data_IF_383588676291
#
_entry.id   IF_383588676291
#
_cell.length_a   1.000
_cell.length_b   1.000
_cell.length_c   1.000
_cell.angle_alpha   90.00
_cell.angle_beta   90.00
_cell.angle_gamma   90.00
#
_symmetry.space_group_name_H-M   'P 1'
#
loop_
_entity.id
_entity.type
_entity.pdbx_description
1 polymer ?
#
# COMPACT_ATOMS: atom_id res chain seq x y z
N UNK A 1 -17.63 -3.78 -7.18
CA UNK A 1 -18.20 -3.27 -6.78
C UNK A 1 -17.34 -1.49 -7.18
N UNK A 2 -18.16 -0.37 -7.67
CA UNK A 2 -17.44 0.26 -7.29
C UNK A 2 -16.90 1.08 -6.11
N UNK A 3 -15.42 1.59 -5.64
CA UNK A 3 -14.85 2.26 -4.56
C UNK A 3 -15.75 3.69 -4.28
N UNK A 4 -15.90 3.92 -3.00
CA UNK A 4 -16.30 5.37 -2.49
C UNK A 4 -15.71 6.09 -2.89
N UNK A 5 -16.25 7.56 -3.51
CA UNK A 5 -15.57 8.55 -4.13
C UNK A 5 -14.06 9.08 -2.87
N UNK A 6 -14.67 9.33 -1.76
CA UNK A 6 -13.57 9.54 -0.79
C UNK A 6 -12.29 8.29 -0.47
N UNK A 7 -12.56 7.59 -0.90
CA UNK A 7 -11.61 6.57 -0.92
C UNK A 7 -10.42 5.93 -2.19
N UNK A 8 -11.39 6.66 -3.73
CA UNK A 8 -10.44 6.74 -4.84
C UNK A 8 -9.42 7.13 -4.83
N UNK A 9 -8.46 8.31 -4.17
CA UNK A 9 -7.42 8.49 -3.88
C UNK A 9 -6.33 7.17 -3.02
N UNK A 10 -6.97 6.71 -2.27
CA UNK A 10 -5.98 5.67 -2.05
C UNK A 10 -5.94 4.38 -3.04
N UNK A 11 -7.20 4.06 -3.73
CA UNK A 11 -6.74 3.25 -4.37
C UNK A 11 -6.24 3.55 -5.68
N UNK A 12 -6.02 4.92 -6.37
CA UNK A 12 -5.44 5.30 -7.45
C UNK A 12 -3.76 4.83 -7.28
N UNK A 13 -3.43 5.55 -5.87
CA UNK A 13 -2.26 5.32 -5.30
C UNK A 13 -1.89 3.64 -5.56
N UNK A 14 -3.31 2.93 -4.94
CA UNK A 14 -2.65 1.71 -5.54
C UNK A 14 -2.64 1.12 -6.84
N UNK A 15 -2.71 1.73 -7.76
CA UNK A 15 -2.60 1.50 -9.14
C UNK A 15 -1.11 1.60 -8.83
N UNK A 16 -0.56 2.81 -8.50
CA UNK A 16 0.82 2.53 -9.07
C UNK A 16 1.67 1.83 -8.12
N UNK A 17 1.39 1.58 -6.91
CA UNK A 17 1.88 0.55 -6.20
C UNK A 17 1.97 -0.76 -6.57
N UNK A 18 1.08 -1.68 -7.43
CA UNK A 18 0.75 -2.55 -8.18
C UNK A 18 1.77 -2.44 -9.59
N UNK A 19 1.65 -1.57 -10.40
CA UNK A 19 2.93 -1.37 -11.16
C UNK A 19 4.56 -1.74 -10.82
N UNK A 20 4.85 -1.02 -9.48
CA UNK A 20 6.21 -0.83 -8.97
C UNK A 20 6.30 -2.49 -8.58
N UNK A 21 5.30 -2.74 -7.91
CA UNK A 21 5.48 -4.43 -7.33
C UNK A 21 5.70 -5.29 -8.62
N UNK A 22 5.18 -5.22 -9.73
CA UNK A 22 5.01 -6.01 -10.33
C UNK A 22 6.92 -5.45 -11.24
N UNK A 23 6.88 -4.95 -11.64
CA UNK A 23 8.86 -4.33 -11.92
C UNK A 23 9.80 -4.43 -10.97
N UNK A 24 9.31 -4.93 -9.52
CA UNK A 24 10.46 -5.47 -8.35
C UNK A 24 10.04 -7.01 -8.27
N UNK A 25 8.80 -7.30 -9.05
CA UNK A 25 8.92 -9.22 -9.09
C UNK A 25 9.85 -9.49 -10.09
N UNK A 26 9.89 -8.72 -11.47
CA UNK A 26 10.75 -9.08 -12.27
C UNK A 26 12.29 -8.56 -12.54
N UNK A 27 12.55 -7.46 -11.80
CA UNK A 27 14.12 -7.63 -11.24
C UNK A 27 15.14 -8.69 -11.72
N UNK A 28 16.04 -8.33 -12.57
CA UNK A 28 17.02 -9.43 -13.00
C UNK A 28 16.20 -10.40 -14.08
N UNK A 29 15.29 -10.30 -14.77
CA UNK A 29 14.82 -11.02 -15.37
C UNK A 29 14.71 -11.31 -16.87
N UNK A 30 14.87 -11.41 -17.90
CA UNK A 30 14.69 -11.47 -19.07
C UNK A 30 13.40 -10.58 -19.87
N UNK A 31 12.70 -11.05 -19.43
CA UNK A 31 11.08 -10.08 -19.08
C UNK A 31 10.86 -8.65 -19.34
N UNK A 32 12.05 -8.37 -18.12
CA UNK A 32 12.63 -6.92 -17.51
C UNK A 32 12.84 -5.92 -18.81
N UNK A 33 12.02 -5.05 -18.52
CA UNK A 33 11.97 -4.23 -19.62
C UNK A 33 13.44 -2.99 -19.05
N UNK A 34 13.53 -2.97 -17.93
CA UNK A 34 13.99 -1.99 -16.68
C UNK A 34 15.36 -2.84 -16.22
N UNK A 35 16.23 -1.64 -16.02
CA UNK A 35 17.59 -1.86 -15.10
C UNK A 35 17.02 -2.29 -14.10
N UNK A 36 17.92 -2.59 -12.94
CA UNK A 36 17.85 -2.69 -11.73
C UNK A 36 17.95 -1.66 -10.88
N UNK A 37 18.83 -0.06 -11.70
CA UNK A 37 18.74 1.16 -11.26
C UNK A 37 17.30 1.58 -11.63
N UNK A 38 16.71 1.68 -12.39
CA UNK A 38 15.79 2.25 -13.15
C UNK A 38 14.48 1.57 -11.65
N UNK A 39 14.39 0.28 -11.56
CA UNK A 39 13.51 -0.12 -10.68
C UNK A 39 13.66 0.27 -9.19
N UNK A 40 14.89 0.62 -9.01
CA UNK A 40 14.94 1.29 -7.19
C UNK A 40 14.64 2.63 -8.07
N UNK A 41 14.58 3.24 -8.45
CA UNK A 41 14.50 4.96 -8.56
C UNK A 41 13.32 4.79 -8.62
N UNK A 42 12.27 4.08 -9.67
CA UNK A 42 10.71 3.78 -8.77
C UNK A 42 10.64 3.64 -7.91
N UNK A 43 11.04 2.65 -7.39
CA UNK A 43 10.49 2.39 -6.07
C UNK A 43 10.42 3.50 -5.33
N UNK A 44 12.09 4.35 -5.22
CA UNK A 44 11.79 5.27 -4.56
C UNK A 44 11.25 6.62 -4.63
N UNK A 45 10.50 6.72 -6.04
CA UNK A 45 9.61 7.59 -6.74
C UNK A 45 7.80 7.55 -5.84
N UNK A 46 7.90 6.06 -6.04
CA UNK A 46 6.33 5.44 -4.99
C UNK A 46 6.58 5.75 -3.82
N UNK A 47 7.70 5.62 -3.04
CA UNK A 47 7.71 5.52 -1.69
C UNK A 47 7.98 6.48 -1.20
N UNK A 48 8.55 7.91 -1.83
CA UNK A 48 9.14 8.71 -0.80
C UNK A 48 8.36 10.20 -1.35
N UNK A 49 7.62 10.82 -0.95
CA UNK A 49 6.88 10.43 0.31
C UNK A 49 5.89 10.01 0.43
N UNK A 50 5.09 9.72 -0.91
CA UNK A 50 3.40 9.29 -1.26
C UNK A 50 3.48 7.88 -0.92
N UNK A 51 3.88 6.74 -0.99
CA UNK A 51 4.18 5.22 0.13
C UNK A 51 3.75 5.50 1.36
N UNK A 52 4.86 6.51 1.84
CA UNK A 52 4.85 6.23 3.84
C UNK A 52 3.48 7.51 3.75
N UNK A 53 3.01 8.18 3.50
CA UNK A 53 1.86 8.96 3.58
C UNK A 53 0.89 8.52 3.17
N UNK A 54 0.59 7.54 2.17
CA UNK A 54 -0.55 6.41 2.26
C UNK A 54 -0.71 5.42 3.42
N UNK A 55 0.40 4.90 4.02
CA UNK A 55 0.12 4.25 5.03
C UNK A 55 -0.41 4.88 6.45
N UNK A 56 -0.08 6.43 6.06
CA UNK A 56 -0.36 7.04 7.39
C UNK A 56 -1.99 7.78 7.56
N UNK A 57 -2.42 7.96 6.09
CA UNK A 57 -3.64 7.89 5.80
C UNK A 57 -4.70 6.68 6.28
N UNK A 58 -4.06 5.88 5.82
CA UNK A 58 -5.08 4.49 6.56
C UNK A 58 -4.86 4.45 8.31
N UNK A 59 -3.21 4.39 8.35
CA UNK A 59 -3.26 4.24 10.18
C UNK A 59 -4.06 5.71 11.00
N UNK A 60 -3.39 6.78 10.52
CA UNK A 60 -4.19 7.92 11.83
C UNK A 60 -5.07 8.57 11.02
N UNK A 61 -6.01 8.16 9.80
CA UNK A 61 -6.93 8.84 9.64
C UNK A 61 -8.38 7.35 9.40
N UNK A 62 -8.46 6.68 8.43
CA UNK A 62 -8.87 5.73 8.28
C UNK A 62 -8.94 5.05 8.97
N UNK A 63 -8.63 4.22 9.74
CA UNK A 63 -8.65 3.31 11.02
C UNK A 63 -9.63 3.78 12.10
N UNK A 64 -8.63 4.73 12.99
CA UNK A 64 -9.40 5.81 13.94
C UNK A 64 -10.87 5.57 13.39
N UNK A 65 -11.31 6.33 12.14
CA UNK A 65 -12.62 6.31 11.82
C UNK A 65 -13.22 5.32 12.09
N UNK A 66 -13.07 4.36 11.29
CA UNK A 66 -13.73 2.42 11.66
C UNK A 66 -14.04 2.47 13.05
N UNK A 67 -12.62 2.99 14.04
CA UNK A 67 -13.19 1.96 14.96
C UNK A 67 -14.27 3.29 16.14
N UNK A 68 -14.69 4.25 15.61
CA UNK A 68 -15.82 4.49 16.11
C UNK A 68 -17.10 4.04 15.39
N UNK A 69 -17.37 2.72 14.84
CA UNK A 69 -18.18 2.48 14.50
C UNK A 69 -18.14 0.99 14.91
N UNK A 70 -17.29 -0.12 14.45
CA UNK A 70 -17.08 -1.35 14.78
C UNK A 70 -15.45 -1.51 15.22
N UNK A 71 -15.50 -2.90 15.92
CA UNK A 71 -14.23 -3.07 16.47
C UNK A 71 -13.11 -3.10 15.81
N UNK A 72 -12.29 -2.71 16.33
CA UNK A 72 -10.78 -2.62 15.27
C UNK A 72 -9.77 -4.27 15.91
N UNK A 73 -9.94 -4.43 16.53
CA UNK A 73 -9.66 -5.93 16.79
C UNK A 73 -9.83 -6.81 15.74
N UNK A 74 -9.73 -7.02 14.48
CA UNK A 74 -10.03 -7.46 13.23
C UNK A 74 -8.73 -8.10 12.96
N UNK A 75 -8.94 -9.67 12.68
CA UNK A 75 -7.29 -10.51 12.22
C UNK A 75 -7.09 -9.89 11.27
N UNK A 76 -7.69 -9.37 9.87
CA UNK A 76 -7.36 -8.59 9.06
C UNK A 76 -6.85 -7.02 8.77
N UNK A 77 -7.25 -6.33 10.17
CA UNK A 77 -6.61 -5.18 10.18
C UNK A 77 -5.14 -5.28 11.00
N UNK A 78 -5.38 -6.44 12.02
CA UNK A 78 -4.11 -6.74 12.27
C UNK A 78 -2.98 -6.96 11.64
N UNK A 79 -3.10 -8.39 10.27
CA UNK A 79 -2.34 -8.43 9.57
C UNK A 79 -1.66 -7.56 8.40
N UNK A 80 -2.79 -6.45 8.37
CA UNK A 80 -2.72 -5.05 7.35
C UNK A 80 -1.49 -4.31 7.65
N UNK A 81 -1.57 -4.16 9.04
CA UNK A 81 -0.85 -3.32 9.92
C UNK A 81 0.59 -4.22 9.92
N UNK A 82 0.65 -5.15 10.27
CA UNK A 82 1.81 -5.90 10.14
C UNK A 82 2.29 -6.07 8.73
N UNK A 83 1.92 -6.08 7.93
CA UNK A 83 2.32 -5.95 6.32
C UNK A 83 2.62 -4.37 6.43
N UNK A 84 2.64 -3.20 6.84
CA UNK A 84 2.87 -1.89 6.82
C UNK A 84 4.82 -1.94 7.08
N UNK A 85 4.58 -2.36 8.48
CA UNK A 85 5.73 -2.86 9.19
C UNK A 85 7.03 -3.46 8.43
N UNK A 86 6.28 -4.16 7.86
CA UNK A 86 7.11 -5.50 7.25
C UNK A 86 7.54 -4.71 5.52
N UNK A 87 6.66 -4.09 4.61
CA UNK A 87 6.87 -3.06 3.37
C UNK A 87 8.25 -1.85 3.69
N UNK A 88 7.55 -1.30 5.31
CA UNK A 88 8.02 -0.32 5.33
C UNK A 88 10.27 -0.74 5.55
N UNK A 89 10.02 -1.80 6.64
CA UNK A 89 11.53 -2.39 6.83
C UNK A 89 12.35 -2.57 5.39
N UNK A 90 11.57 -3.29 4.58
CA UNK A 90 11.87 -4.29 3.21
C UNK A 90 12.47 -3.32 1.89
N UNK A 91 11.17 -2.18 1.86
CA UNK A 91 11.76 -0.96 1.10
C UNK A 91 12.86 0.06 1.33
N UNK A 92 13.45 -0.09 2.77
CA UNK A 92 14.03 0.67 3.29
C UNK A 92 15.50 -0.22 2.69
N UNK A 93 15.30 -1.64 3.43
CA UNK A 93 16.27 -2.73 2.42
C UNK A 93 17.05 -2.10 1.40
N UNK A 94 16.03 -2.41 0.62
CA UNK A 94 16.18 -2.33 -1.30
C UNK A 94 16.79 -0.65 -1.07
N UNK A 95 15.95 0.55 -0.78
CA UNK A 95 16.70 1.78 -1.11
C UNK A 95 18.09 2.36 -0.98
N UNK A 96 18.43 1.91 1.35
CA UNK A 96 19.76 2.15 1.55
C UNK A 96 20.35 1.11 1.30
N UNK A 97 20.28 0.07 0.89
CA UNK A 97 21.83 -1.35 0.59
C UNK A 97 22.79 -0.30 -0.33
N UNK A 98 24.19 -0.83 0.17
CA UNK A 98 25.02 -0.40 -0.95
C UNK A 98 25.11 -1.85 -2.29
N UNK A 99 24.61 -3.16 -1.86
CA UNK A 99 24.75 -3.79 -2.53
C UNK A 99 23.39 -4.20 -3.18
N UNK A 100 23.18 -4.88 -4.64
CA UNK A 100 21.77 -5.22 -4.88
C UNK A 100 21.54 -6.48 -4.66
N UNK A 101 20.40 -6.55 -3.99
CA UNK A 101 19.65 -7.55 -3.57
C UNK A 101 18.04 -8.10 -4.66
N UNK A 102 18.42 -9.30 -5.32
CA UNK A 102 17.37 -8.84 -6.02
C UNK A 102 16.20 -10.33 -5.59
N UNK A 103 16.50 -10.97 -4.44
CA UNK A 103 15.65 -11.73 -3.68
C UNK A 103 14.67 -10.42 -2.80
N UNK A 104 15.70 -9.84 -1.83
CA UNK A 104 14.88 -8.98 -1.40
C UNK A 104 13.88 -8.28 -1.98
N UNK A 105 14.23 -7.78 -3.60
CA UNK A 105 12.99 -6.90 -4.67
C UNK A 105 12.28 -7.68 -4.90
N UNK A 106 12.43 -8.72 -4.97
CA UNK A 106 11.08 -10.58 -5.23
C UNK A 106 10.45 -10.22 -4.13
N UNK A 107 10.90 -10.37 -2.94
CA UNK A 107 10.05 -10.48 -1.34
C UNK A 107 8.86 -9.04 -1.31
N UNK A 108 9.55 -8.09 -1.33
CA UNK A 108 9.28 -6.56 -1.44
C UNK A 108 8.02 -6.73 -2.58
N UNK A 109 8.23 -6.63 -3.91
CA UNK A 109 6.66 -6.92 -5.29
C UNK A 109 5.85 -8.02 -4.56
N UNK A 110 6.47 -9.09 -4.44
CA UNK A 110 5.36 -10.21 -3.55
C UNK A 110 4.47 -9.60 -2.31
N UNK A 111 5.07 -8.95 -1.39
CA UNK A 111 4.55 -8.51 -0.24
C UNK A 111 3.63 -7.08 -0.65
N UNK A 112 4.57 -6.21 -1.13
CA UNK A 112 3.26 -5.07 -1.79
C UNK A 112 1.78 -5.34 -2.40
N UNK A 113 2.00 -6.05 -3.77
CA UNK A 113 0.64 -6.96 -4.90
C UNK A 113 -0.07 -7.61 -3.51
N UNK A 114 0.02 -8.60 -2.64
CA UNK A 114 -0.37 -9.61 -1.61
C UNK A 114 -1.47 -8.27 -0.85
N UNK A 115 -0.96 -7.22 -0.62
CA UNK A 115 -0.84 -6.44 0.24
C UNK A 115 -2.05 -5.36 -0.04
N UNK A 116 -1.90 -4.79 -0.94
CA UNK A 116 -2.80 -3.52 -1.93
C UNK A 116 -4.21 -4.99 -2.21
N UNK A 117 -4.08 -5.73 -2.81
CA UNK A 117 -5.20 -7.13 -2.97
C UNK A 117 -5.94 -6.75 -2.03
N UNK A 118 -5.05 -7.18 -0.41
CA UNK A 118 -5.97 -7.58 0.37
C UNK A 118 -7.18 -6.12 0.49
N UNK A 119 -6.01 -4.85 0.85
CA UNK A 119 -6.94 -3.70 1.61
C UNK A 119 -8.29 -3.52 0.22
N UNK A 120 -7.69 -3.23 -0.90
CA UNK A 120 -9.06 -3.48 -2.29
C UNK A 120 -10.29 -4.66 -1.72
N UNK A 121 -9.79 -5.57 -1.71
CA UNK A 121 -11.32 -6.74 -2.01
C UNK A 121 -11.31 -7.16 -0.28
N UNK A 122 -10.63 -6.68 0.84
CA UNK A 122 -11.30 -6.93 2.01
C UNK A 122 -11.71 -5.67 2.81
N UNK A 123 -10.37 -5.12 3.38
CA UNK A 123 -10.42 -4.05 4.03
C UNK A 123 -11.03 -2.65 3.68
N UNK A 124 -10.99 -2.15 2.90
CA UNK A 124 -12.12 -0.93 2.13
C UNK A 124 -13.21 -1.23 2.10
N UNK A 125 -13.85 -2.44 1.47
CA UNK A 125 -15.23 -3.00 1.60
C UNK A 125 -15.50 -3.35 3.33
N UNK A 126 -14.78 -3.57 4.01
CA UNK A 126 -14.90 -3.59 4.94
C UNK A 126 -15.54 -2.48 6.02
N UNK A 127 -14.70 -1.69 5.56
CA UNK A 127 -15.01 0.08 6.38
C UNK A 127 -15.69 0.59 5.52
N UNK A 128 -16.36 0.19 3.99
CA UNK A 128 -17.21 1.26 3.46
C UNK A 128 -18.55 0.82 3.63
N UNK A 129 -18.53 -0.59 4.35
CA UNK A 129 -19.62 -1.43 4.81
C UNK A 129 -20.03 -0.77 6.33
N UNK A 130 -19.20 -0.17 7.24
CA UNK A 130 -19.91 0.41 8.75
C UNK A 130 -19.57 1.96 8.68
N UNK A 131 -18.93 2.18 7.96
CA UNK A 131 -19.00 4.13 8.24
C UNK A 131 -20.17 4.65 7.35
N UNK A 132 -20.80 5.58 8.05
CA UNK A 132 -21.55 6.02 7.26
C UNK A 132 -21.37 7.68 6.25
N UNK A 133 -22.08 7.48 5.08
CA UNK A 133 -22.11 8.19 4.42
C UNK A 133 -21.28 9.63 4.62
N UNK A 134 -21.82 10.58 5.40
CA UNK A 134 -21.33 11.58 5.98
C UNK A 134 -19.89 11.46 6.39
N UNK A 135 -19.63 10.38 7.30
CA UNK A 135 -18.62 10.20 7.70
C UNK A 135 -17.50 9.98 6.20
N UNK A 136 -17.80 9.00 5.47
CA UNK A 136 -17.12 8.91 4.20
C UNK A 136 -16.74 10.51 3.85
N UNK A 137 -17.67 11.18 3.53
CA UNK A 137 -17.39 12.44 2.97
C UNK A 137 -17.13 13.42 3.70
N UNK A 138 -16.62 13.28 4.97
CA UNK A 138 -16.09 14.49 6.23
C UNK A 138 -14.29 13.78 5.91
N UNK A 139 -14.02 12.59 5.49
CA UNK A 139 -12.79 11.82 5.39
C UNK A 139 -11.98 12.57 4.02
N UNK A 140 -12.76 12.78 3.19
CA UNK A 140 -12.16 13.25 1.60
C UNK A 140 -11.19 14.36 1.66
N UNK A 141 -10.97 15.16 2.17
CA UNK A 141 -10.38 16.19 2.09
C UNK A 141 -8.94 15.62 2.79
N UNK A 142 -8.75 14.55 3.46
CA UNK A 142 -7.38 14.72 4.15
C UNK A 142 -6.86 13.15 3.66
N UNK A 143 -7.62 12.76 2.54
CA UNK A 143 -7.12 10.98 1.67
C UNK A 143 -6.62 11.71 0.38
N UNK A 144 -5.27 11.37 -0.36
CA UNK A 144 -4.69 12.16 -1.50
C UNK A 144 -3.80 10.98 -2.30
#
# INVERSE_FOLDING_TARGET
>A
MKRHESLQPLSRHHMIGLHVALKLKRAGKEESRLTIEEIIQDTMDFWNPDGQNHFREEEEILLPAYAQYAEIEQPEIIEMLLEHVKIRSKIEGVLKSKEINIELMHEVGSLLESHIRKEERVIFPMIEKVLPEDKLVELAPYLH
#
